data_IF_772954973528
#
_entry.id   IF_772954973528
#
_cell.length_a   1.000
_cell.length_b   1.000
_cell.length_c   1.000
_cell.angle_alpha   90.00
_cell.angle_beta   90.00
_cell.angle_gamma   90.00
#
_symmetry.space_group_name_H-M   'P 1'
#
loop_
_entity.id
_entity.type
_entity.pdbx_description
1 polymer ?
#
# COMPACT_ATOMS: atom_id res chain seq x y z
N UNK A 1 7.87 27.07 9.73
CA UNK A 1 8.45 28.20 10.00
C UNK A 1 9.51 29.41 9.78
N UNK A 2 10.88 28.97 9.09
CA UNK A 2 11.32 29.76 8.11
C UNK A 2 10.73 30.76 7.69
N UNK A 3 10.30 30.38 6.71
CA UNK A 3 9.14 31.52 5.98
C UNK A 3 8.69 32.43 6.63
N UNK A 4 7.68 31.87 7.94
CA UNK A 4 7.10 32.39 9.15
C UNK A 4 7.90 33.57 9.59
N UNK A 5 9.05 33.29 9.75
CA UNK A 5 9.97 33.95 10.65
C UNK A 5 10.64 34.96 9.63
N UNK A 6 10.85 34.81 8.61
CA UNK A 6 11.16 36.05 7.43
C UNK A 6 10.26 37.10 7.31
N UNK A 7 8.51 36.47 6.72
CA UNK A 7 7.42 37.26 7.38
C UNK A 7 7.20 38.05 8.03
N UNK A 8 7.64 37.63 9.32
CA UNK A 8 7.57 38.76 10.69
C UNK A 8 8.43 39.41 11.02
N UNK A 9 9.68 39.48 10.53
CA UNK A 9 10.93 39.82 10.40
C UNK A 9 10.83 41.11 9.61
N UNK A 10 9.70 41.04 8.70
CA UNK A 10 10.09 41.95 7.41
C UNK A 10 10.99 41.66 6.42
N UNK A 11 11.34 40.34 6.36
CA UNK A 11 13.01 40.13 5.66
C UNK A 11 11.74 39.40 4.33
N UNK A 12 10.70 39.11 4.05
CA UNK A 12 10.25 38.69 2.93
C UNK A 12 9.83 40.04 2.51
N UNK A 13 8.97 40.95 3.22
CA UNK A 13 8.67 42.60 2.40
C UNK A 13 9.76 43.18 2.00
N UNK A 14 10.98 43.34 2.13
CA UNK A 14 12.47 43.69 2.15
C UNK A 14 12.82 42.98 0.88
N UNK A 15 12.78 41.54 0.42
CA UNK A 15 13.15 40.96 -0.51
C UNK A 15 12.18 40.94 -1.68
N UNK A 16 10.83 41.45 -1.77
CA UNK A 16 9.79 41.90 -2.66
C UNK A 16 10.00 42.72 -2.88
N UNK A 17 10.31 44.32 -2.01
CA UNK A 17 10.88 45.67 -2.90
C UNK A 17 12.50 45.31 -3.66
N UNK A 18 13.45 44.42 -3.16
CA UNK A 18 14.06 44.48 -4.03
C UNK A 18 14.16 43.46 -5.08
N UNK A 19 12.44 43.30 -5.51
CA UNK A 19 11.95 42.11 -7.06
C UNK A 19 12.28 41.16 -7.11
N UNK A 20 12.51 40.21 -5.53
CA UNK A 20 12.47 38.78 -5.91
C UNK A 20 11.21 38.51 -5.76
N UNK A 21 10.68 37.14 -6.52
CA UNK A 21 9.45 36.57 -6.04
C UNK A 21 9.40 35.44 -5.28
N UNK A 22 8.50 35.53 -4.87
CA UNK A 22 8.29 34.55 -3.36
C UNK A 22 8.65 33.02 -4.22
N UNK A 23 8.71 32.89 -5.41
CA UNK A 23 9.04 31.45 -5.68
C UNK A 23 11.07 31.54 -5.54
N UNK A 24 11.29 32.23 -6.00
CA UNK A 24 12.88 32.33 -6.07
C UNK A 24 13.26 32.08 -4.19
N UNK A 25 12.76 33.17 -3.56
CA UNK A 25 13.18 33.03 -2.15
C UNK A 25 12.95 31.57 -1.70
N UNK A 26 11.66 30.81 -2.28
CA UNK A 26 11.28 29.54 -1.27
C UNK A 26 12.15 28.63 -2.31
N UNK A 27 12.80 28.78 -3.53
CA UNK A 27 13.45 27.64 -4.09
C UNK A 27 14.07 26.89 -3.73
N UNK A 28 15.05 27.24 -2.45
CA UNK A 28 16.09 26.17 -1.94
C UNK A 28 14.67 25.16 -0.88
N UNK A 29 13.85 25.68 -0.23
CA UNK A 29 12.70 25.10 0.04
C UNK A 29 12.25 23.91 -0.52
N UNK A 30 11.53 24.21 -1.77
CA UNK A 30 11.19 23.47 -2.58
C UNK A 30 12.05 22.30 -2.89
N UNK A 31 13.18 22.82 -3.25
CA UNK A 31 14.19 21.65 -3.81
C UNK A 31 14.52 20.96 -2.38
N UNK A 32 14.79 21.27 -1.72
CA UNK A 32 14.83 20.16 -0.37
C UNK A 32 13.86 19.22 -0.12
N UNK A 33 12.67 19.80 -0.09
CA UNK A 33 11.27 19.02 -0.21
C UNK A 33 10.99 17.89 -1.89
N UNK A 34 11.61 18.14 -2.31
CA UNK A 34 11.63 17.33 -3.85
C UNK A 34 12.94 15.97 -3.54
N UNK A 35 13.82 16.44 -3.16
CA UNK A 35 14.99 15.89 -2.82
C UNK A 35 14.57 14.80 -1.29
N UNK A 36 13.65 15.30 -0.15
CA UNK A 36 13.07 14.49 0.79
C UNK A 36 11.97 13.82 0.59
N UNK A 37 11.19 14.18 -0.53
CA UNK A 37 9.95 13.17 -1.24
C UNK A 37 11.15 12.06 -2.25
N UNK A 38 11.91 12.22 -2.85
CA UNK A 38 12.82 11.20 -3.89
C UNK A 38 13.24 9.96 -2.69
N UNK A 39 13.91 10.70 -1.70
CA UNK A 39 14.58 9.93 -0.75
C UNK A 39 13.68 8.99 0.10
N UNK A 40 12.50 9.57 0.29
CA UNK A 40 10.98 8.77 1.34
C UNK A 40 10.74 7.67 0.23
N UNK A 41 10.86 7.92 -1.17
CA UNK A 41 10.71 6.97 -2.02
C UNK A 41 12.05 5.53 -2.25
N UNK A 42 13.10 6.00 -1.92
CA UNK A 42 13.98 5.36 -1.75
C UNK A 42 14.02 4.65 -0.62
N UNK A 43 13.61 4.91 0.89
CA UNK A 43 13.77 4.45 1.78
C UNK A 43 12.47 3.37 2.10
N UNK A 44 11.77 3.66 1.30
CA UNK A 44 10.01 2.98 1.49
C UNK A 44 10.17 1.56 0.34
N UNK A 45 11.15 1.75 -1.04
CA UNK A 45 11.67 0.29 -1.63
C UNK A 45 12.69 -0.57 -0.81
N UNK A 46 13.82 0.05 0.06
CA UNK A 46 15.05 -0.50 0.31
C UNK A 46 15.26 -0.82 1.80
N UNK A 47 14.82 0.35 3.04
CA UNK A 47 14.63 -0.32 4.13
C UNK A 47 13.76 -0.23 4.76
N UNK A 48 12.56 0.11 4.31
CA UNK A 48 11.00 -0.26 5.47
C UNK A 48 10.57 -1.56 4.79
N UNK A 49 11.09 -2.48 4.14
CA UNK A 49 10.13 -3.37 4.51
C UNK A 49 11.16 -4.15 5.74
N UNK A 50 12.16 -4.00 4.80
CA UNK A 50 13.19 -5.01 6.27
C UNK A 50 13.54 -4.65 7.28
N UNK A 51 12.60 -3.23 8.08
CA UNK A 51 13.12 -2.71 9.22
C UNK A 51 11.55 -2.80 9.95
N UNK A 52 10.58 -3.52 9.02
CA UNK A 52 9.63 -4.01 9.20
C UNK A 52 9.23 -4.98 9.70
N UNK A 53 9.92 -6.21 9.34
CA UNK A 53 10.33 -7.53 9.06
C UNK A 53 11.06 -7.46 10.47
N UNK A 54 12.14 -7.38 10.88
CA UNK A 54 12.92 -7.07 12.38
C UNK A 54 12.35 -6.46 13.17
N UNK A 55 11.38 -5.09 13.01
CA UNK A 55 10.37 -4.83 13.82
C UNK A 55 9.42 -6.03 14.58
N UNK A 56 8.68 -6.45 13.49
CA UNK A 56 7.84 -7.69 13.86
C UNK A 56 8.28 -8.58 14.32
N UNK A 57 9.27 -9.46 14.22
CA UNK A 57 10.20 -10.16 14.72
C UNK A 57 10.45 -9.98 16.52
N UNK A 58 10.74 -8.77 16.46
CA UNK A 58 11.42 -8.13 18.01
C UNK A 58 10.32 -8.02 18.51
N UNK A 59 8.72 -7.53 18.49
CA UNK A 59 7.82 -7.50 18.99
C UNK A 59 7.37 -8.64 19.11
N UNK A 60 6.85 -9.51 19.00
CA UNK A 60 6.45 -10.86 18.15
C UNK A 60 7.08 -12.15 19.52
N UNK A 61 8.37 -12.03 18.98
CA UNK A 61 8.96 -13.01 19.80
C UNK A 61 10.24 -12.86 20.69
N UNK A 62 10.32 -11.09 21.42
CA UNK A 62 11.56 -11.25 22.08
C UNK A 62 10.47 -10.80 22.85
N UNK A 63 9.48 -10.02 22.52
CA UNK A 63 8.97 -9.39 23.74
C UNK A 63 7.55 -9.76 24.09
N UNK A 64 6.94 -10.87 23.29
CA UNK A 64 5.01 -11.25 23.50
C UNK A 64 5.67 -12.61 24.04
N UNK A 65 7.03 -13.73 23.09
CA UNK A 65 6.89 -14.45 22.89
C UNK A 65 6.52 -15.79 22.75
N UNK A 66 5.50 -14.49 21.52
CA UNK A 66 4.93 -15.84 20.62
C UNK A 66 5.66 -16.58 18.68
N UNK A 67 5.44 -17.72 19.30
CA UNK A 67 6.46 -18.34 17.96
C UNK A 67 6.07 -17.53 16.63
N UNK A 68 7.05 -17.16 15.65
CA UNK A 68 6.72 -16.31 14.58
C UNK A 68 5.47 -16.63 13.42
N UNK A 69 4.94 -17.70 13.82
CA UNK A 69 3.93 -18.38 13.07
C UNK A 69 2.21 -18.31 13.46
N UNK A 70 1.90 -17.78 14.44
CA UNK A 70 1.07 -17.84 15.11
C UNK A 70 -0.58 -16.80 14.41
N UNK A 71 -0.04 -15.67 13.59
CA UNK A 71 -0.28 -14.86 13.06
C UNK A 71 -1.20 -15.64 11.32
N UNK A 72 -2.61 -15.57 11.56
CA UNK A 72 -3.62 -15.67 10.28
C UNK A 72 -3.19 -14.58 8.91
N UNK A 73 -2.38 -15.19 8.26
CA UNK A 73 -2.31 -14.16 7.15
C UNK A 73 -3.11 -14.04 5.86
N UNK A 74 -3.27 -13.20 5.27
CA UNK A 74 -4.82 -12.16 4.52
C UNK A 74 -3.82 -12.46 2.88
N UNK A 75 -4.43 -12.50 2.07
CA UNK A 75 -4.63 -12.49 0.39
C UNK A 75 -3.20 -12.84 0.22
N UNK A 76 -3.27 -14.48 0.13
CA UNK A 76 -1.74 -14.66 -0.26
C UNK A 76 -2.14 -15.30 -1.39
N UNK A 77 -0.81 -14.97 -2.00
CA UNK A 77 -0.68 -15.45 -3.62
C UNK A 77 0.89 -15.79 -3.73
N UNK A 78 0.99 -17.18 -4.29
CA UNK A 78 2.16 -18.04 -4.44
C UNK A 78 2.19 -18.86 -5.47
N UNK A 79 3.34 -19.52 -5.95
CA UNK A 79 3.57 -20.11 -6.88
C UNK A 79 4.45 -21.85 -6.32
N UNK A 80 3.62 -22.70 -6.56
CA UNK A 80 4.28 -23.85 -5.91
C UNK A 80 5.14 -24.47 -6.61
N UNK A 81 5.56 -25.54 -6.10
CA UNK A 81 6.97 -26.10 -6.39
C UNK A 81 6.45 -26.47 -7.68
N UNK A 82 4.89 -27.29 -7.54
CA UNK A 82 4.17 -27.79 -8.76
C UNK A 82 4.14 -27.16 -10.06
N UNK A 83 4.85 -25.43 -10.20
CA UNK A 83 4.42 -24.62 -10.80
C UNK A 83 3.31 -24.25 -10.90
N UNK A 84 2.14 -24.51 -10.12
CA UNK A 84 0.63 -24.38 -9.96
C UNK A 84 0.28 -22.87 -8.94
N UNK A 85 -0.17 -22.00 -9.50
CA UNK A 85 -0.12 -20.98 -8.76
C UNK A 85 -1.06 -20.96 -7.94
N UNK A 86 -1.08 -20.55 -6.88
CA UNK A 86 -2.30 -20.70 -4.96
C UNK A 86 -2.40 -19.27 -4.95
N UNK A 87 -3.70 -18.99 -4.48
CA UNK A 87 -4.25 -17.84 -3.55
C UNK A 87 -5.07 -18.69 -2.83
N UNK A 88 -5.05 -17.80 -1.50
CA UNK A 88 -6.03 -18.20 -0.78
C UNK A 88 -6.11 -16.65 0.16
N UNK A 89 -7.37 -16.52 0.54
CA UNK A 89 -7.98 -15.69 1.13
C UNK A 89 -7.18 -14.97 2.60
N UNK A 90 -7.30 -16.38 3.06
CA UNK A 90 -6.78 -16.51 4.77
C UNK A 90 -6.02 -17.86 4.90
N UNK A 91 -4.84 -17.91 5.48
CA UNK A 91 -4.75 -18.94 5.99
C UNK A 91 -4.35 -18.60 7.75
N UNK A 92 -4.61 -19.73 8.45
CA UNK A 92 -4.17 -19.66 9.78
C UNK A 92 -3.39 -20.99 10.09
N UNK A 93 -2.74 -20.61 10.82
CA UNK A 93 -1.43 -21.41 11.30
C UNK A 93 -2.05 -22.02 12.19
N UNK A 94 -2.46 -21.89 13.26
CA UNK A 94 -2.46 -22.60 14.86
C UNK A 94 -3.93 -23.57 14.06
N UNK A 95 -4.36 -23.69 13.06
CA UNK A 95 -5.46 -24.87 12.30
C UNK A 95 -4.70 -25.28 11.18
N UNK A 96 -3.65 -24.91 10.53
CA UNK A 96 -3.26 -25.48 9.49
C UNK A 96 -4.53 -25.61 8.53
N UNK A 97 -5.40 -24.16 8.63
CA UNK A 97 -6.40 -24.32 7.48
C UNK A 97 -6.10 -22.99 6.45
N UNK A 98 -6.99 -23.29 5.24
CA UNK A 98 -7.21 -21.89 4.20
C UNK A 98 -8.23 -21.68 4.12
N UNK A 99 -8.57 -20.62 3.85
CA UNK A 99 -10.09 -19.78 3.43
C UNK A 99 -9.79 -19.07 2.11
N UNK A 100 -10.71 -19.31 1.14
CA UNK A 100 -10.61 -19.06 -0.14
C UNK A 100 -10.10 -19.46 -1.01
N UNK A 101 -9.25 -20.77 -0.60
CA UNK A 101 -8.19 -21.28 -1.61
C UNK A 101 -9.04 -21.60 -3.35
N UNK A 102 -8.10 -20.90 -4.28
CA UNK A 102 -8.06 -21.03 -5.63
C UNK A 102 -6.70 -21.67 -6.02
N UNK A 103 -6.70 -22.83 -6.84
CA UNK A 103 -5.51 -23.44 -7.49
C UNK A 103 -5.62 -22.85 -9.03
N UNK A 104 -4.80 -22.92 -9.45
CA UNK A 104 -4.76 -22.33 -11.24
C UNK A 104 -3.59 -23.42 -11.38
N UNK A 105 -4.00 -23.99 -12.57
CA UNK A 105 -2.96 -25.29 -13.43
C UNK A 105 -2.64 -24.84 -14.99
N UNK A 106 -1.50 -24.06 -15.29
CA UNK A 106 -1.06 -23.52 -16.42
C UNK A 106 -0.23 -24.53 -17.52
N UNK A 107 -0.46 -24.42 -18.72
CA UNK A 107 0.20 -25.19 -19.59
C UNK A 107 0.93 -23.27 -20.46
N UNK A 108 2.27 -23.34 -20.21
CA UNK A 108 2.56 -21.94 -21.31
C UNK A 108 1.41 -20.80 -20.52
N UNK A 109 1.12 -20.15 -21.52
CA UNK A 109 0.22 -18.79 -21.14
C UNK A 109 -1.60 -19.42 -20.96
N UNK A 110 -1.50 -20.55 -20.95
CA UNK A 110 -3.24 -21.27 -21.37
C UNK A 110 -3.25 -21.95 -19.50
N UNK A 111 -4.78 -21.41 -19.32
CA UNK A 111 -5.28 -22.44 -18.23
C UNK A 111 -5.45 -23.07 -18.18
N UNK A 112 -5.15 -24.46 -18.16
CA UNK A 112 -5.88 -26.05 -18.13
C UNK A 112 -6.72 -26.27 -17.20
N UNK A 113 -6.51 -26.05 -15.59
CA UNK A 113 -6.84 -26.41 -14.50
C UNK A 113 -7.68 -25.25 -13.63
N UNK A 114 -8.43 -24.95 -13.29
CA UNK A 114 -9.19 -24.32 -11.97
C UNK A 114 -9.55 -25.14 -10.94
N UNK A 115 -8.99 -24.86 -9.56
CA UNK A 115 -10.02 -25.64 -8.29
C UNK A 115 -10.21 -24.06 -7.45
N UNK A 116 -11.58 -24.29 -7.23
CA UNK A 116 -11.38 -23.26 -6.13
C UNK A 116 -12.35 -23.72 -4.92
N UNK A 117 -12.33 -23.54 -3.76
CA UNK A 117 -12.25 -24.09 -2.58
C UNK A 117 -12.61 -23.43 -1.74
N UNK A 118 -13.83 -23.26 -0.34
CA UNK A 118 -14.10 -22.52 0.44
C UNK A 118 -12.90 -22.50 1.58
N UNK A 119 -12.62 -24.04 1.72
CA UNK A 119 -12.15 -24.05 2.77
C UNK A 119 -11.29 -24.96 2.23
N UNK A 120 -9.81 -25.40 3.11
CA UNK A 120 -8.66 -26.23 2.90
C UNK A 120 -8.02 -26.86 4.06
N UNK A 121 -8.39 -27.77 4.61
CA UNK A 121 -7.65 -28.47 6.00
C UNK A 121 -6.50 -29.47 5.71
N UNK A 122 -5.48 -29.34 6.47
CA UNK A 122 -4.08 -30.00 6.17
C UNK A 122 -4.49 -31.43 7.00
N UNK A 123 -4.19 -32.58 6.79
CA UNK A 123 -4.65 -34.01 7.44
C UNK A 123 -3.17 -34.11 8.29
N UNK A 124 -2.18 -33.46 7.38
CA UNK A 124 -0.53 -34.05 8.08
C UNK A 124 0.17 -34.30 6.80
N UNK A 125 -0.27 -34.96 6.17
CA UNK A 125 0.32 -35.19 4.53
C UNK A 125 -0.64 -35.18 3.28
N UNK A 126 -1.36 -34.57 3.25
CA UNK A 126 -2.58 -34.03 2.25
C UNK A 126 -3.57 -33.02 2.45
N UNK A 127 -3.83 -32.48 1.62
CA UNK A 127 -5.15 -30.86 1.78
C UNK A 127 -6.11 -31.67 1.47
N UNK A 128 -7.31 -31.64 2.37
CA UNK A 128 -8.40 -31.94 1.75
C UNK A 128 -9.50 -30.50 1.52
N UNK A 129 -9.78 -30.67 0.42
CA UNK A 129 -10.62 -29.19 -0.10
C UNK A 129 -11.76 -29.74 0.35
N UNK A 130 -12.45 -28.40 0.91
CA UNK A 130 -13.94 -28.63 1.24
C UNK A 130 -14.77 -27.34 0.21
N UNK A 131 -16.12 -27.71 -0.03
CA UNK A 131 -17.18 -27.31 -0.69
C UNK A 131 -16.76 -26.24 -1.95
N UNK A 132 -16.07 -26.95 -2.89
CA UNK A 132 -15.80 -25.96 -4.21
C UNK A 132 -16.03 -26.77 -5.40
N UNK A 133 -15.56 -25.95 -6.67
CA UNK A 133 -15.24 -26.64 -7.60
C UNK A 133 -14.26 -27.06 -8.72
N UNK A 134 -14.15 -27.71 -9.30
CA UNK A 134 -13.02 -28.02 -10.12
C UNK A 134 -13.10 -27.86 -11.51
N UNK A 135 -12.76 -26.77 -12.30
CA UNK A 135 -12.77 -27.09 -13.73
C UNK A 135 -11.19 -27.28 -14.48
N UNK A 136 -11.90 -28.31 -15.87
CA UNK A 136 -10.95 -28.53 -16.31
C UNK A 136 -11.55 -27.81 -17.81
N UNK A 137 -10.44 -27.16 -18.47
CA UNK A 137 -10.68 -26.01 -19.96
C UNK A 137 -9.29 -27.21 -21.04
N UNK A 138 -10.35 -27.93 -21.45
CA UNK A 138 -9.53 -28.72 -22.98
C UNK A 138 -10.32 -28.45 -24.26
N UNK A 139 -9.15 -27.86 -24.54
CA UNK A 139 -10.10 -26.45 -26.03
C UNK A 139 -10.99 -25.26 -25.75
N UNK A 140 -12.12 -25.67 -26.24
CA UNK A 140 -13.16 -24.62 -25.80
C UNK A 140 -14.12 -25.31 -25.29
N UNK A 141 -13.96 -26.75 -24.93
CA UNK A 141 -14.98 -27.32 -23.91
C UNK A 141 -14.49 -27.33 -22.13
N UNK A 142 -15.37 -26.63 -21.49
CA UNK A 142 -15.27 -26.40 -19.75
C UNK A 142 -15.91 -27.15 -19.01
N UNK A 143 -15.32 -28.57 -18.38
CA UNK A 143 -16.07 -29.57 -17.47
C UNK A 143 -16.02 -28.68 -15.71
N UNK A 144 -16.85 -28.80 -15.54
CA UNK A 144 -17.27 -28.07 -13.97
C UNK A 144 -17.69 -29.69 -13.17
N UNK A 145 -17.47 -29.74 -12.67
CA UNK A 145 -17.22 -30.87 -11.80
C UNK A 145 -16.88 -30.37 -10.01
N UNK A 146 -18.32 -30.11 -9.28
CA UNK A 146 -18.33 -29.32 -7.81
C UNK A 146 -18.23 -30.96 -6.93
N UNK A 147 -17.64 -30.30 -5.79
CA UNK A 147 -17.24 -31.71 -4.47
C UNK A 147 -17.50 -30.40 -3.49
N UNK A 148 -17.93 -31.60 -2.39
CA UNK A 148 -18.37 -31.16 -0.94
C UNK A 148 -17.24 -31.63 -0.16
N UNK A 149 -16.43 -32.81 -0.31
CA UNK A 149 -14.79 -32.99 0.08
C UNK A 149 -14.02 -33.57 -1.03
N UNK A 150 -12.73 -32.90 -1.37
CA UNK A 150 -11.81 -33.65 -2.16
C UNK A 150 -10.16 -33.74 -1.52
N UNK A 151 -9.89 -34.67 -1.32
CA UNK A 151 -8.37 -35.18 -0.93
C UNK A 151 -7.27 -35.03 -2.11
N UNK A 152 -6.75 -33.50 -2.47
CA UNK A 152 -5.58 -32.98 -3.38
C UNK A 152 -4.58 -34.14 -2.98
N UNK A 153 -4.10 -35.71 -3.11
CA UNK A 153 -2.68 -36.16 -2.60
C UNK A 153 -1.92 -35.48 -4.19
N UNK A 154 -2.46 -35.09 -5.14
CA UNK A 154 -1.27 -34.43 -6.16
C UNK A 154 -0.90 -32.89 -5.60
N UNK A 155 -1.56 -32.85 -4.98
CA UNK A 155 -0.84 -30.82 -3.97
C UNK A 155 0.27 -31.28 -3.48
N UNK A 156 1.38 -30.62 -3.88
CA UNK A 156 2.94 -31.08 -3.07
C UNK A 156 3.26 -29.65 -2.42
N UNK A 157 2.57 -28.61 -2.13
CA UNK A 157 2.79 -27.75 -1.13
C UNK A 157 2.41 -28.02 -0.08
N UNK A 158 3.38 -27.78 1.07
CA UNK A 158 2.76 -27.82 2.53
C UNK A 158 2.43 -26.37 3.31
N UNK A 159 1.76 -26.71 4.31
CA UNK A 159 1.78 -25.51 5.20
C UNK A 159 2.59 -24.31 5.02
N UNK A 160 4.22 -24.77 5.60
CA UNK A 160 5.05 -24.27 5.95
C UNK A 160 5.70 -23.46 4.79
N UNK A 161 4.97 -23.66 3.02
CA UNK A 161 5.18 -23.23 2.23
C UNK A 161 3.67 -21.41 2.01
N UNK A 162 2.79 -21.59 2.82
CA UNK A 162 2.01 -20.49 3.41
C UNK A 162 2.52 -19.78 4.41
N UNK A 163 3.95 -20.12 5.25
CA UNK A 163 3.93 -19.58 6.45
C UNK A 163 5.60 -18.55 5.83
N UNK A 164 6.23 -19.55 4.61
CA UNK A 164 7.86 -19.38 4.57
C UNK A 164 7.70 -17.94 3.98
N UNK A 165 8.83 -16.68 4.78
CA UNK A 165 8.87 -15.69 4.45
C UNK A 165 7.92 -14.61 3.73
N UNK A 166 6.80 -14.37 4.69
CA UNK A 166 6.08 -13.47 4.27
C UNK A 166 6.15 -12.44 4.76
N UNK A 167 6.07 -11.14 4.02
CA UNK A 167 6.47 -9.72 4.08
C UNK A 167 4.75 -9.83 4.07
N UNK A 168 4.51 -8.86 5.23
CA UNK A 168 3.10 -8.77 4.94
C UNK A 168 2.51 -7.73 3.70
N UNK A 169 1.15 -8.14 3.26
CA UNK A 169 1.09 -7.01 1.93
C UNK A 169 1.32 -5.50 2.00
N UNK A 170 0.87 -4.82 3.47
CA UNK A 170 1.04 -3.81 4.06
C UNK A 170 2.72 -3.28 3.89
N UNK A 171 4.04 -4.01 4.16
CA UNK A 171 5.48 -4.36 4.44
C UNK A 171 5.94 -4.41 3.31
N UNK A 172 5.06 -5.17 2.00
CA UNK A 172 5.71 -4.61 0.48
C UNK A 172 6.31 -3.70 0.17
N UNK A 173 7.14 -3.92 -0.48
CA UNK A 173 7.36 -2.84 -1.56
C UNK A 173 7.04 -2.45 -2.48
N UNK A 174 7.57 -1.73 -3.81
CA UNK A 174 6.83 -1.30 -5.11
C UNK A 174 6.61 -2.34 -5.64
N UNK A 175 7.82 -2.85 -5.62
CA UNK A 175 8.07 -4.09 -6.79
C UNK A 175 7.37 -5.68 -6.56
N UNK A 176 7.49 -6.00 -5.10
CA UNK A 176 6.91 -6.90 -4.46
C UNK A 176 5.12 -6.50 -4.81
N UNK A 177 4.81 -5.40 -4.13
CA UNK A 177 3.58 -5.27 -5.00
C UNK A 177 2.90 -5.51 -6.14
N UNK A 178 3.66 -5.08 -7.04
CA UNK A 178 3.50 -5.23 -8.66
C UNK A 178 3.40 -6.65 -9.05
N UNK A 179 4.40 -7.57 -8.63
CA UNK A 179 3.99 -8.67 -8.24
C UNK A 179 2.88 -9.31 -7.99
N UNK A 180 2.47 -9.18 -6.38
CA UNK A 180 2.05 -10.01 -5.76
C UNK A 180 -0.09 -9.46 -6.63
N UNK A 181 0.23 -8.29 -7.01
CA UNK A 181 -0.94 -8.05 -7.97
C UNK A 181 -1.04 -8.85 -9.08
N UNK A 182 -0.24 -8.94 -9.66
CA UNK A 182 -0.36 -9.63 -11.33
C UNK A 182 -0.73 -11.22 -11.21
N UNK A 183 0.10 -11.78 -9.67
CA UNK A 183 0.35 -13.11 -9.40
C UNK A 183 -1.79 -12.95 -8.78
N UNK A 184 -2.43 -12.08 -7.61
CA UNK A 184 -3.52 -12.60 -7.62
C UNK A 184 -4.89 -12.19 -9.07
N UNK A 185 -4.44 -11.07 -9.67
CA UNK A 185 -4.84 -11.25 -10.83
C UNK A 185 -5.01 -12.74 -11.65
N UNK A 186 -3.83 -13.31 -12.09
CA UNK A 186 -3.60 -14.52 -12.76
C UNK A 186 -4.57 -15.47 -11.81
N UNK A 187 -4.96 -15.66 -10.71
CA UNK A 187 -5.36 -16.79 -9.76
C UNK A 187 -6.74 -16.48 -10.03
N UNK A 188 -7.30 -15.48 -10.38
CA UNK A 188 -8.91 -14.78 -9.93
C UNK A 188 -9.13 -14.29 -8.63
N UNK A 189 -8.26 -13.65 -8.00
CA UNK A 189 -8.49 -13.35 -6.48
C UNK A 189 -9.16 -12.06 -7.10
N UNK A 190 -9.16 -10.99 -5.79
CA UNK A 190 -9.39 -9.40 -5.75
C UNK A 190 -8.14 -8.70 -5.30
N UNK A 191 -7.49 -8.29 -6.60
CA UNK A 191 -6.27 -7.67 -6.47
C UNK A 191 -6.49 -5.91 -6.14
N UNK A 192 -8.07 -5.90 -5.61
CA UNK A 192 -8.05 -4.23 -4.92
C UNK A 192 -6.82 -3.72 -4.08
N UNK A 193 -7.05 -4.38 -2.98
CA UNK A 193 -6.05 -4.04 -1.78
C UNK A 193 -4.98 -4.21 -2.28
N UNK A 194 -4.50 -4.42 -2.91
CA UNK A 194 -2.53 -4.33 -3.31
C UNK A 194 -2.65 -3.61 -4.13
N UNK A 195 -3.57 -3.59 -5.32
CA UNK A 195 -3.71 -2.12 -6.17
C UNK A 195 -3.41 -1.00 -5.79
N UNK A 196 -4.80 -0.78 -4.57
CA UNK A 196 -4.78 0.53 -3.99
C UNK A 196 -2.91 1.08 -2.33
N UNK A 197 -3.02 0.13 -2.13
CA UNK A 197 -1.20 0.01 -1.88
C UNK A 197 -0.42 0.29 -2.16
N UNK A 198 -0.21 -0.14 -3.46
CA UNK A 198 0.38 0.13 -4.48
C UNK A 198 0.54 1.67 -5.46
N UNK A 199 -0.27 1.92 -5.29
CA UNK A 199 -0.75 3.34 -5.65
C UNK A 199 -0.62 4.31 -4.33
N UNK A 200 -0.55 4.36 -3.07
CA UNK A 200 -0.89 4.52 -1.72
C UNK A 200 1.18 4.80 -1.77
N UNK A 201 1.50 4.00 -1.83
CA UNK A 201 3.03 4.17 -1.93
C UNK A 201 4.08 4.78 -2.65
N UNK A 202 3.42 4.97 -4.00
CA UNK A 202 3.66 6.09 -5.38
C UNK A 202 3.35 7.55 -4.95
N UNK A 203 2.11 7.77 -4.37
CA UNK A 203 1.15 9.15 -4.01
C UNK A 203 1.83 9.32 -2.88
N UNK A 204 2.41 9.19 -1.67
CA UNK A 204 2.53 9.23 -0.12
C UNK A 204 3.57 10.06 -0.50
N UNK A 205 5.20 10.00 -0.64
CA UNK A 205 6.16 10.86 -0.71
C UNK A 205 5.76 12.48 -1.59
N UNK A 206 4.98 12.57 -2.29
CA UNK A 206 4.32 13.69 -2.24
C UNK A 206 3.93 14.66 -1.11
N UNK A 207 3.35 14.21 -0.50
CA UNK A 207 2.64 14.86 0.76
C UNK A 207 3.97 16.01 1.26
N UNK A 208 5.38 15.48 1.37
CA UNK A 208 6.55 16.35 1.87
C UNK A 208 6.73 17.71 1.04
N UNK A 209 6.22 17.41 -0.61
CA UNK A 209 6.43 18.63 -1.13
C UNK A 209 5.12 19.51 -1.44
N UNK A 210 4.04 18.68 -1.07
CA UNK A 210 2.50 19.90 -1.48
C UNK A 210 2.24 20.36 0.24
N UNK A 211 2.82 19.70 1.30
CA UNK A 211 2.94 19.80 3.33
C UNK A 211 3.37 21.62 2.94
N UNK A 212 5.23 21.24 2.32
CA UNK A 212 5.85 22.63 2.36
C UNK A 212 5.59 23.78 1.51
N UNK A 213 4.95 23.49 -0.20
CA UNK A 213 4.03 24.14 -0.78
C UNK A 213 3.56 25.13 -0.63
N UNK A 214 2.17 23.77 0.32
CA UNK A 214 1.29 24.84 0.84
C UNK A 214 1.73 25.77 2.38
N UNK A 215 2.56 25.74 2.95
CA UNK A 215 3.26 25.94 4.20
C UNK A 215 3.85 27.27 3.70
N UNK A 216 4.57 27.20 2.35
CA UNK A 216 5.14 28.80 2.03
C UNK A 216 3.87 29.54 1.65
N UNK A 217 3.20 29.10 0.66
CA UNK A 217 2.04 30.31 0.22
C UNK A 217 1.56 30.64 2.29
N UNK A 218 1.18 29.43 2.68
CA UNK A 218 0.30 30.27 4.10
C UNK A 218 1.30 31.45 5.15
N UNK A 219 2.38 31.04 4.48
CA UNK A 219 3.26 31.76 5.59
C UNK A 219 3.46 32.99 5.36
N UNK A 220 3.73 33.53 3.77
CA UNK A 220 3.79 34.23 3.37
C UNK A 220 2.47 35.57 2.75
N UNK A 221 1.84 34.97 3.42
CA UNK A 221 0.22 36.13 3.68
C UNK A 221 0.60 37.14 4.36
N UNK A 222 -0.26 38.45 4.00
CA UNK A 222 -0.19 39.35 4.70
C UNK A 222 -0.40 39.75 6.41
N UNK A 223 -1.10 38.39 7.05
CA UNK A 223 -1.27 38.48 8.08
C UNK A 223 -0.19 38.09 9.37
N UNK A 224 -0.16 38.68 10.54
CA UNK A 224 0.96 38.55 11.72
C UNK A 224 0.79 37.46 12.05
N UNK A 225 0.94 36.34 11.50
CA UNK A 225 1.16 35.28 12.48
C UNK A 225 1.97 34.86 13.47
N UNK A 226 1.36 34.50 14.63
CA UNK A 226 2.63 34.11 15.61
C UNK A 226 3.60 32.96 15.45
N UNK A 227 4.25 32.57 16.11
CA UNK A 227 4.94 31.12 15.93
C UNK A 227 4.29 29.93 16.07
N UNK A 228 3.35 30.13 16.86
CA UNK A 228 2.60 29.33 17.91
C UNK A 228 1.33 29.32 16.97
N UNK A 229 0.80 30.39 16.30
CA UNK A 229 -0.19 30.06 15.14
C UNK A 229 0.35 29.42 13.92
N UNK A 230 1.37 29.84 13.26
CA UNK A 230 2.13 28.90 12.02
C UNK A 230 2.45 27.56 12.31
N UNK A 231 2.36 27.18 13.31
CA UNK A 231 3.41 25.81 13.95
C UNK A 231 2.06 24.76 14.09
N UNK A 232 1.23 25.51 14.28
CA UNK A 232 -0.70 25.00 15.03
C UNK A 232 -0.88 24.75 13.24
N UNK A 233 -0.85 25.69 12.13
CA UNK A 233 -1.32 25.70 10.86
C UNK A 233 -0.74 24.80 10.37
N UNK A 234 0.39 24.37 10.41
CA UNK A 234 1.12 23.54 9.58
C UNK A 234 0.96 21.87 9.77
N UNK A 235 0.80 21.74 11.80
CA UNK A 235 0.26 20.31 12.23
C UNK A 235 -1.14 19.99 11.68
N UNK A 236 -2.43 21.13 11.53
CA UNK A 236 -3.34 20.92 11.15
C UNK A 236 -3.45 20.44 9.91
N UNK A 237 -2.91 21.13 8.67
CA UNK A 237 -2.87 20.87 7.61
C UNK A 237 -1.97 19.43 7.44
N UNK A 238 -1.09 19.13 8.09
CA UNK A 238 -0.23 18.01 7.71
C UNK A 238 -1.09 16.79 8.52
N UNK A 239 -1.68 16.73 9.43
CA UNK A 239 -2.82 16.16 10.21
C UNK A 239 -4.33 15.78 9.30
N UNK A 240 -4.88 16.92 8.69
CA UNK A 240 -5.72 16.88 7.79
C UNK A 240 -6.05 16.12 7.04
N UNK A 241 -4.02 16.53 5.77
CA UNK A 241 -3.43 15.27 4.62
C UNK A 241 -3.52 14.09 4.69
N UNK A 242 -2.72 13.81 6.73
CA UNK A 242 -2.23 12.07 6.67
C UNK A 242 -4.41 11.86 6.99
N UNK A 243 -5.29 12.59 7.73
CA UNK A 243 -6.67 11.59 7.57
C UNK A 243 -7.19 11.40 6.47
N UNK A 244 -7.39 12.37 5.26
CA UNK A 244 -7.42 12.22 3.85
C UNK A 244 -7.16 11.09 3.05
N UNK A 245 -5.71 11.38 2.92
CA UNK A 245 -5.31 9.97 2.70
C UNK A 245 -5.32 8.87 3.14
N UNK A 246 -6.02 8.60 4.20
CA UNK A 246 -6.31 7.21 5.31
C UNK A 246 -7.34 6.68 4.54
N UNK A 247 -8.29 7.57 4.80
CA UNK A 247 -9.61 7.64 4.54
C UNK A 247 -9.98 7.16 3.07
N UNK A 248 -8.85 7.80 1.68
CA UNK A 248 -9.17 7.24 0.95
C UNK A 248 -8.60 5.70 0.63
N UNK A 249 -7.73 5.82 1.51
CA UNK A 249 -7.28 4.16 1.29
C UNK A 249 -8.21 3.25 1.70
N UNK A 250 -8.74 3.84 3.19
CA UNK A 250 -9.57 2.37 3.61
C UNK A 250 -10.89 2.16 2.64
N UNK A 251 -11.65 3.44 2.15
CA UNK A 251 -12.36 3.81 1.19
C UNK A 251 -12.04 2.71 0.01
N UNK A 252 -10.95 2.33 -0.51
CA UNK A 252 -10.20 1.62 -1.52
C UNK A 252 -10.08 0.29 -1.31
N UNK A 253 -9.68 0.09 -0.42
CA UNK A 253 -9.94 -1.14 0.56
C UNK A 253 -10.99 -1.81 1.46
N UNK A 254 -12.07 -0.87 1.04
CA UNK A 254 -13.79 -1.71 1.31
C UNK A 254 -14.36 -1.95 -0.26
N UNK A 255 -13.41 -1.20 -1.67
CA UNK A 255 -14.36 -1.10 -2.54
C UNK A 255 -14.81 -0.38 -3.22
N UNK A 256 -14.94 0.98 -2.10
CA UNK A 256 -16.29 1.91 -2.55
C UNK A 256 -15.77 2.82 -3.95
N UNK A 257 -14.35 2.95 -3.98
CA UNK A 257 -13.57 3.60 -4.87
C UNK A 257 -12.88 2.93 -5.27
N UNK A 258 -12.41 3.22 -6.74
CA UNK A 258 -11.40 2.60 -7.49
C UNK A 258 -9.83 2.83 -6.97
N UNK A 259 -9.15 1.96 -6.90
CA UNK A 259 -7.56 1.98 -6.34
C UNK A 259 -6.93 3.88 -6.74
N UNK A 260 -6.91 4.01 -8.07
CA UNK A 260 -6.35 5.18 -8.65
C UNK A 260 -6.80 6.72 -7.62
N UNK A 261 -7.96 6.96 -7.67
CA UNK A 261 -8.65 7.66 -7.19
C UNK A 261 -8.67 7.97 -5.56
N UNK A 262 -9.13 6.63 -4.74
CA UNK A 262 -8.77 6.32 -3.61
C UNK A 262 -6.96 6.99 -2.87
N UNK A 263 -5.90 6.38 -3.69
CA UNK A 263 -4.73 7.09 -2.98
C UNK A 263 -3.96 8.32 -3.91
N UNK A 264 -5.01 8.93 -4.54
CA UNK A 264 -4.20 10.51 -4.99
C UNK A 264 -5.24 11.62 -5.01
N UNK A 265 -6.42 11.43 -4.72
CA UNK A 265 -7.53 12.33 -4.27
C UNK A 265 -6.95 13.10 -3.29
N UNK A 266 -5.88 12.74 -2.19
CA UNK A 266 -5.74 13.72 -1.09
C UNK A 266 -4.38 14.66 -2.27
N UNK A 267 -3.59 14.07 -2.80
CA UNK A 267 -2.38 14.92 -3.72
C UNK A 267 -3.40 15.88 -4.70
N UNK A 268 -4.57 15.40 -5.70
CA UNK A 268 -4.90 16.09 -5.89
C UNK A 268 -5.73 17.50 -5.57
N UNK A 269 -6.38 17.17 -4.26
CA UNK A 269 -7.03 17.80 -3.22
C UNK A 269 -6.54 19.04 -3.02
N UNK A 270 -5.21 19.17 -2.11
CA UNK A 270 -3.71 19.45 -1.87
C UNK A 270 -3.25 20.14 -2.67
N UNK A 271 -3.17 19.80 -3.73
CA UNK A 271 -2.36 20.40 -4.98
C UNK A 271 -3.14 21.46 -5.48
N UNK A 272 -4.59 21.12 -5.90
CA UNK A 272 -5.53 22.28 -5.80
C UNK A 272 -5.75 23.48 -4.81
N UNK A 273 -5.51 23.44 -4.07
CA UNK A 273 -5.73 24.44 -2.97
C UNK A 273 -4.63 24.83 -2.81
N UNK A 274 -3.35 24.60 -2.79
CA UNK A 274 -1.69 25.18 -3.21
C UNK A 274 -1.97 26.05 -4.41
N UNK A 275 -2.60 25.40 -4.89
CA UNK A 275 -2.33 26.50 -7.01
C UNK A 275 -3.71 28.16 -6.61
N UNK A 276 -4.73 27.84 -5.84
CA UNK A 276 -5.60 28.23 -5.56
C UNK A 276 -5.27 29.69 -4.45
N UNK A 277 -4.77 28.82 -3.60
CA UNK A 277 -4.30 29.95 -2.67
C UNK A 277 -2.67 31.05 -3.42
N UNK A 278 -2.07 29.86 -4.07
CA UNK A 278 -0.35 30.69 -4.46
C UNK A 278 -1.19 31.64 -5.69
N UNK A 279 -2.34 31.49 -6.47
CA UNK A 279 -2.90 32.20 -7.37
C UNK A 279 -3.21 33.57 -6.54
N UNK A 280 -3.85 33.73 -5.69
CA UNK A 280 -3.98 34.97 -4.33
C UNK A 280 -3.01 35.79 -3.74
N UNK A 281 -2.03 34.71 -3.64
CA UNK A 281 -0.89 35.52 -2.88
C UNK A 281 -0.21 36.40 -4.28
N UNK A 282 0.20 36.01 -5.31
CA UNK A 282 0.68 36.80 -6.35
C UNK A 282 -0.35 38.12 -6.96
N UNK A 283 -1.69 38.33 -6.28
CA UNK A 283 -2.48 39.55 -6.24
C UNK A 283 -2.40 40.79 -5.15
#
# INVERSE_FOLDING_TARGET
FSVGQMARYLELTALFAAGWSLFRVTRPLVVAAALVSLLSLGWREYVLPKANVARERVWEVDIHGRPETIRPTQNIALTGPDGRLYYARRYDPATNQLTGLKIVTREGSRVTERIDAARAEWDGEHWTLVDGTRRVFDGELERLDAFTRLTAADLTITPRAFEKDRVAQEDMNIRQLREHVVLVRQTGGDPRSAEVDLQFNLAFPLVNLIVVLLGVVLASGPRKTTVASGFGLTIGISFGYYLFMNFGRALGHAGAIPPLPAAWAGNVFYGLLFLMLFARARR
#
